data_IF_790380193093
#
_entry.id   IF_790380193093
#
_cell.length_a   1.000
_cell.length_b   1.000
_cell.length_c   1.000
_cell.angle_alpha   90.00
_cell.angle_beta   90.00
_cell.angle_gamma   90.00
#
_symmetry.space_group_name_H-M   'P 1'
#
loop_
_entity.id
_entity.type
_entity.pdbx_description
1 polymer ?
#
# COMPACT_ATOMS: atom_id res chain seq x y z
N UNK A 1 13.01 -3.70 -18.34
CA UNK A 1 11.42 -3.59 -18.83
C UNK A 1 11.49 -2.41 -18.88
N UNK A 2 9.78 -2.24 -20.27
CA UNK A 2 9.70 -1.05 -19.80
C UNK A 2 8.12 -0.95 -18.62
N UNK A 3 7.97 -0.08 -18.35
CA UNK A 3 6.88 0.04 -17.03
C UNK A 3 5.71 1.36 -17.84
N UNK A 4 4.97 1.53 -18.03
CA UNK A 4 3.92 2.29 -18.58
C UNK A 4 2.96 3.39 -17.60
N UNK A 5 2.97 4.70 -17.64
CA UNK A 5 2.26 5.67 -17.04
C UNK A 5 1.58 6.57 -17.98
N UNK A 6 -0.01 6.73 -17.54
CA UNK A 6 -1.05 7.17 -18.57
C UNK A 6 -1.44 8.29 -17.59
N UNK A 7 -1.13 9.24 -18.40
CA UNK A 7 -1.93 10.32 -18.28
C UNK A 7 -2.42 11.69 -19.20
N UNK A 8 -3.57 11.99 -18.02
CA UNK A 8 -3.89 13.53 -18.69
C UNK A 8 -3.00 14.71 -18.71
N UNK A 9 -3.62 15.75 -19.28
CA UNK A 9 -2.26 17.23 -19.28
C UNK A 9 -3.11 17.68 -18.24
N UNK A 10 -2.12 18.08 -17.09
CA UNK A 10 -2.35 18.79 -15.82
C UNK A 10 -0.85 18.88 -15.43
N UNK A 11 -1.22 19.41 -14.31
CA UNK A 11 -0.31 20.04 -13.30
C UNK A 11 1.29 18.94 -13.18
N UNK A 12 0.61 17.85 -12.48
CA UNK A 12 1.17 17.00 -12.25
C UNK A 12 1.92 16.08 -13.57
N UNK A 13 1.50 16.56 -14.43
CA UNK A 13 1.86 15.53 -15.81
C UNK A 13 3.27 16.79 -16.45
N UNK A 14 3.02 18.14 -15.81
CA UNK A 14 4.30 18.88 -16.19
C UNK A 14 5.05 18.39 -15.27
N UNK A 15 4.94 18.07 -13.75
CA UNK A 15 6.41 18.10 -12.70
C UNK A 15 6.82 16.53 -13.43
N UNK A 16 5.97 15.66 -13.67
CA UNK A 16 6.69 14.65 -14.73
C UNK A 16 7.28 14.79 -15.14
N UNK A 17 7.10 15.55 -16.50
CA UNK A 17 7.98 15.86 -17.61
C UNK A 17 9.05 17.18 -17.57
N UNK A 18 9.05 17.90 -16.88
CA UNK A 18 9.82 18.98 -16.89
C UNK A 18 10.99 18.69 -15.34
N UNK A 19 10.30 18.06 -14.19
CA UNK A 19 10.54 18.12 -12.90
C UNK A 19 11.42 16.68 -12.77
N UNK A 20 10.90 15.67 -13.43
CA UNK A 20 11.09 14.06 -12.87
C UNK A 20 10.59 14.20 -12.21
N UNK A 21 9.50 14.48 -11.71
CA UNK A 21 8.68 14.48 -10.20
C UNK A 21 7.59 13.26 -10.72
N UNK A 22 7.25 12.24 -9.68
CA UNK A 22 5.93 11.34 -9.44
C UNK A 22 5.23 11.63 -8.03
N UNK A 23 4.01 11.97 -8.71
CA UNK A 23 2.99 11.73 -7.99
C UNK A 23 2.50 10.57 -7.68
N UNK A 24 2.27 10.67 -6.16
CA UNK A 24 1.89 9.21 -5.13
C UNK A 24 0.77 9.36 -4.99
N UNK A 25 -0.38 8.53 -5.50
CA UNK A 25 -1.77 8.69 -4.71
C UNK A 25 -1.79 7.90 -3.52
N UNK A 26 -2.57 8.90 -2.26
CA UNK A 26 -3.04 7.92 -1.70
C UNK A 26 -4.42 7.32 -1.62
N UNK A 27 -4.60 5.84 -0.70
CA UNK A 27 -5.42 5.16 -0.84
C UNK A 27 -6.65 6.12 -1.25
N UNK A 28 -6.96 6.72 -0.81
CA UNK A 28 -8.94 7.21 -0.75
C UNK A 28 -8.90 8.18 -2.30
N UNK A 29 -7.69 8.38 -3.16
CA UNK A 29 -7.47 8.84 -4.46
C UNK A 29 -8.27 7.98 -5.44
N UNK A 30 -8.31 6.74 -4.71
CA UNK A 30 -8.54 5.07 -6.09
C UNK A 30 -9.72 5.27 -6.75
N UNK A 31 -10.24 5.04 -7.70
CA UNK A 31 -11.89 5.16 -7.97
C UNK A 31 -12.45 3.97 -8.15
N UNK A 32 -11.53 2.82 -7.63
CA UNK A 32 -11.71 1.36 -7.12
C UNK A 32 -12.02 1.22 -5.28
N UNK A 33 -13.35 1.15 -4.62
CA UNK A 33 -13.20 1.33 -3.54
C UNK A 33 -12.47 0.28 -2.53
N UNK A 34 -12.49 -1.29 -3.22
CA UNK A 34 -11.89 -2.03 -3.05
C UNK A 34 -10.20 -1.48 -2.68
N UNK A 35 -10.21 -1.10 -3.82
CA UNK A 35 -8.25 -0.51 -3.95
C UNK A 35 -7.64 -0.58 -2.54
N UNK A 36 -6.80 -0.99 -2.24
CA UNK A 36 -6.49 -0.32 -1.07
C UNK A 36 -7.23 -1.01 0.01
N UNK A 37 -8.19 -1.53 0.44
CA UNK A 37 -8.74 -2.36 1.82
C UNK A 37 -7.76 -3.24 2.27
N UNK A 38 -6.88 -3.03 3.15
CA UNK A 38 -6.63 -4.47 3.89
C UNK A 38 -7.59 -4.59 5.10
N UNK A 39 -8.05 -5.84 5.18
CA UNK A 39 -9.00 -6.45 6.38
C UNK A 39 -8.07 -7.11 7.35
N UNK A 40 -8.04 -5.99 8.65
CA UNK A 40 -7.10 -6.72 9.16
C UNK A 40 -8.09 -7.02 10.88
N UNK A 41 -7.96 -8.30 11.19
CA UNK A 41 -8.50 -8.92 12.36
C UNK A 41 -7.65 -9.22 13.28
N UNK A 42 -7.98 -9.52 14.56
CA UNK A 42 -7.42 -9.86 15.67
C UNK A 42 -7.81 -10.78 16.34
N UNK A 43 -7.39 -12.09 16.29
CA UNK A 43 -7.73 -13.05 16.85
C UNK A 43 -6.50 -13.85 17.63
N UNK A 44 -6.56 -14.60 18.92
CA UNK A 44 -5.70 -14.30 20.11
C UNK A 44 -6.00 -14.73 20.95
N UNK A 45 -4.51 -15.22 21.89
CA UNK A 45 -4.94 -15.49 23.24
C UNK A 45 -4.89 -14.19 23.98
N UNK A 46 -5.03 -14.68 25.44
CA UNK A 46 -4.80 -13.37 26.31
C UNK A 46 -3.20 -12.42 26.29
N UNK A 47 -2.11 -13.50 26.18
CA UNK A 47 -1.05 -12.75 26.27
C UNK A 47 -0.73 -11.95 24.99
N UNK A 48 -1.43 -12.43 23.42
CA UNK A 48 -1.14 -11.49 22.09
C UNK A 48 -1.97 -10.72 22.44
N UNK A 49 -3.26 -10.10 22.84
CA UNK A 49 -3.73 -9.17 23.18
C UNK A 49 -3.36 -8.53 24.23
N UNK A 50 -2.72 -8.59 25.45
CA UNK A 50 -2.09 -8.12 26.60
C UNK A 50 -0.97 -7.10 26.01
N UNK A 51 -0.06 -8.02 25.49
CA UNK A 51 1.41 -7.91 24.87
C UNK A 51 1.24 -6.59 23.76
N UNK A 52 0.07 -6.73 22.97
CA UNK A 52 -0.44 -5.90 21.97
C UNK A 52 -0.65 -4.41 22.65
N UNK A 53 -1.89 -4.57 23.31
CA UNK A 53 -2.41 -3.68 24.04
C UNK A 53 -1.49 -2.51 25.06
N UNK A 54 -0.53 -3.36 25.71
CA UNK A 54 0.14 -2.72 26.41
C UNK A 54 1.71 -2.08 26.37
N UNK A 55 2.27 -2.56 24.65
CA UNK A 55 3.66 -2.36 24.45
C UNK A 55 3.08 -1.77 22.94
N UNK A 56 2.33 -1.93 22.67
CA UNK A 56 2.03 -1.29 20.75
C UNK A 56 1.25 -0.34 20.82
N UNK A 57 0.13 -0.64 21.42
CA UNK A 57 -0.95 0.42 21.92
C UNK A 57 -0.65 1.44 22.82
N UNK A 58 0.42 1.11 23.71
CA UNK A 58 0.48 1.82 25.14
C UNK A 58 -0.96 2.08 25.95
N UNK A 59 -1.41 1.39 26.41
CA UNK A 59 -2.28 1.21 27.03
C UNK A 59 -1.89 0.84 28.57
N UNK A 60 -2.67 1.39 29.98
CA UNK A 60 -2.68 0.93 30.90
C UNK A 60 -2.40 -0.12 31.21
N UNK A 61 -1.27 -0.75 32.25
CA UNK A 61 -2.10 -2.40 32.77
C UNK A 61 -3.02 -2.58 33.13
N UNK A 62 -3.69 -2.10 33.34
CA UNK A 62 -5.16 -2.32 34.36
C UNK A 62 -6.12 -2.41 33.30
N UNK A 63 -6.18 -1.31 31.88
CA UNK A 63 -6.91 -1.37 30.99
C UNK A 63 -6.81 -2.44 30.20
N UNK A 64 -5.27 -2.53 30.04
CA UNK A 64 -5.02 -3.73 28.93
C UNK A 64 -4.97 -5.20 29.41
N UNK A 65 -5.05 -5.68 30.74
CA UNK A 65 -5.71 -6.61 31.36
C UNK A 65 -6.95 -6.99 31.33
N UNK A 66 -7.75 -6.25 31.54
CA UNK A 66 -9.32 -5.93 31.81
C UNK A 66 -9.51 -6.34 29.84
N UNK A 67 -9.16 -5.55 28.74
CA UNK A 67 -9.44 -5.49 27.77
C UNK A 67 -8.90 -6.58 27.01
N UNK A 68 -7.60 -7.32 27.64
CA UNK A 68 -7.31 -9.17 27.05
C UNK A 68 -8.30 -9.85 27.33
N UNK A 69 -8.77 -9.50 28.29
CA UNK A 69 -9.80 -10.80 29.28
C UNK A 69 -11.08 -10.42 28.17
N UNK A 70 -11.22 -9.66 27.81
CA UNK A 70 -12.37 -8.87 27.05
C UNK A 70 -12.66 -9.78 25.69
N UNK A 71 -11.44 -9.35 25.02
CA UNK A 71 -11.33 -10.10 23.50
C UNK A 71 -10.43 -11.35 23.19
N UNK A 72 -9.77 -12.19 24.53
CA UNK A 72 -9.34 -13.19 24.20
C UNK A 72 -10.45 -14.34 23.29
N UNK A 73 -10.09 -14.85 22.45
CA UNK A 73 -10.38 -15.97 21.75
C UNK A 73 -11.64 -15.64 20.91
N UNK A 74 -11.99 -13.86 20.79
CA UNK A 74 -12.83 -12.95 19.86
C UNK A 74 -12.37 -12.94 18.74
N UNK A 75 -13.44 -12.88 17.80
CA UNK A 75 -13.04 -12.39 16.54
C UNK A 75 -13.41 -10.78 16.54
N UNK A 76 -12.14 -9.77 16.38
CA UNK A 76 -12.09 -8.44 16.18
C UNK A 76 -12.09 -8.02 14.71
N UNK A 77 -12.25 -7.15 13.89
CA UNK A 77 -11.65 -6.61 13.26
C UNK A 77 -11.49 -4.88 13.63
N UNK A 78 -11.03 -4.32 13.01
CA UNK A 78 -10.11 -2.59 13.00
C UNK A 78 -11.45 -2.05 13.25
N UNK A 79 -12.51 -2.31 12.79
CA UNK A 79 -13.37 -1.14 12.76
C UNK A 79 -14.14 -1.18 14.26
N UNK A 80 -13.75 -2.22 14.94
CA UNK A 80 -14.50 -2.74 16.39
C UNK A 80 -13.53 -2.17 17.55
N UNK A 81 -12.33 -1.81 17.01
CA UNK A 81 -11.31 -0.78 17.75
C UNK A 81 -11.30 0.17 18.18
N UNK A 82 -12.45 0.84 17.84
CA UNK A 82 -12.50 2.17 17.75
C UNK A 82 -12.25 3.11 16.56
N UNK A 83 -11.79 4.50 16.32
CA UNK A 83 -11.62 5.08 15.23
C UNK A 83 -9.99 5.04 15.49
N UNK A 84 -9.54 4.42 14.96
CA UNK A 84 -8.11 3.95 14.43
C UNK A 84 -8.53 4.65 12.67
N UNK A 85 -8.44 5.88 12.91
CA UNK A 85 -8.83 6.33 11.78
C UNK A 85 -7.57 6.04 10.72
N UNK A 86 -7.83 5.71 9.61
CA UNK A 86 -7.17 4.99 8.41
C UNK A 86 -6.22 6.36 8.50
N UNK A 87 -4.99 5.88 8.72
CA UNK A 87 -4.19 7.59 8.47
C UNK A 87 -3.88 6.93 7.01
N UNK A 88 -4.79 7.77 6.14
CA UNK A 88 -5.19 7.90 4.90
C UNK A 88 -3.28 8.32 4.29
N UNK A 89 -2.83 9.19 4.83
CA UNK A 89 -1.54 10.39 5.10
C UNK A 89 -0.57 8.80 5.26
N UNK A 90 -0.63 7.79 5.57
CA UNK A 90 1.06 7.77 5.83
C UNK A 90 1.47 6.34 4.32
N UNK A 91 0.45 6.43 3.27
CA UNK A 91 0.34 5.03 2.04
C UNK A 91 0.42 6.27 1.09
N UNK A 92 1.10 5.99 0.11
CA UNK A 92 1.88 6.68 -1.15
C UNK A 92 1.56 5.60 -1.84
N UNK A 93 0.89 5.98 -3.11
CA UNK A 93 0.76 4.58 -4.12
C UNK A 93 0.94 5.12 -5.55
N UNK A 94 2.19 4.39 -6.54
CA UNK A 94 2.25 4.54 -7.81
C UNK A 94 2.02 3.44 -8.43
N UNK A 95 1.05 3.66 -9.25
CA UNK A 95 0.54 2.30 -10.17
C UNK A 95 1.22 2.70 -11.57
N UNK A 96 2.07 1.27 -11.90
CA UNK A 96 2.56 1.24 -13.56
C UNK A 96 1.88 0.27 -14.06
N UNK A 97 1.96 0.27 -15.45
CA UNK A 97 1.51 -0.74 -16.41
C UNK A 97 2.45 -1.55 -16.84
N UNK A 98 2.47 -2.80 -17.68
CA UNK A 98 3.31 -3.50 -18.46
C UNK A 98 2.74 -3.14 -19.82
N UNK A 99 1.70 -2.87 -20.43
CA UNK A 99 0.95 -2.57 -21.59
C UNK A 99 0.79 -1.10 -21.60
N UNK A 100 1.35 -0.09 -22.62
CA UNK A 100 1.14 0.72 -22.87
C UNK A 100 -0.22 1.28 -24.12
N UNK A 101 -0.62 0.04 -24.78
CA UNK A 101 -1.70 -0.10 -25.55
C UNK A 101 -3.14 -0.54 -24.81
N UNK A 102 -3.28 -0.85 -23.55
CA UNK A 102 -4.67 -0.93 -22.88
C UNK A 102 -5.55 0.10 -23.22
N UNK A 103 -6.79 0.04 -23.72
CA UNK A 103 -7.77 0.85 -24.54
C UNK A 103 -8.46 1.58 -23.21
N UNK A 104 -8.87 0.24 -22.12
CA UNK A 104 -9.55 0.70 -20.97
C UNK A 104 -8.28 1.55 -19.94
N UNK A 105 -7.51 2.02 -20.03
CA UNK A 105 -6.28 2.79 -19.65
C UNK A 105 -6.29 4.24 -19.52
N UNK A 106 -6.53 3.61 -21.09
CA UNK A 106 -6.57 5.23 -22.40
C UNK A 106 -7.87 5.84 -21.82
N UNK A 107 -8.42 5.35 -21.59
CA UNK A 107 -10.24 6.07 -21.65
C UNK A 107 -9.99 6.53 -20.27
N UNK A 108 -9.49 5.84 -18.81
CA UNK A 108 -9.91 6.12 -17.62
C UNK A 108 -8.40 6.97 -16.94
N UNK A 109 -7.12 6.90 -17.74
CA UNK A 109 -5.91 7.63 -17.21
C UNK A 109 -5.42 8.44 -17.77
N UNK A 110 -5.64 8.47 -19.08
CA UNK A 110 -5.39 9.37 -20.41
C UNK A 110 -6.26 10.44 -21.04
N UNK A 111 -6.76 10.79 -20.11
CA UNK A 111 -8.48 11.91 -19.85
C UNK A 111 -9.05 11.63 -21.90
N UNK A 112 -9.68 10.26 -21.81
CA UNK A 112 -10.70 10.08 -22.64
C UNK A 112 -9.71 9.76 -24.11
N UNK A 113 -8.59 9.13 -23.76
CA UNK A 113 -7.60 9.01 -25.23
C UNK A 113 -6.97 10.08 -25.66
N UNK A 114 -7.13 11.63 -24.95
CA UNK A 114 -6.81 12.87 -25.31
C UNK A 114 -5.26 13.06 -24.33
N UNK A 115 -5.12 12.21 -23.83
CA UNK A 115 -3.63 12.26 -22.59
C UNK A 115 -2.89 11.59 -23.55
N UNK A 116 -1.49 11.08 -23.16
CA UNK A 116 -0.69 10.31 -23.34
C UNK A 116 -0.18 9.19 -22.33
N UNK A 117 0.80 8.42 -22.92
CA UNK A 117 1.71 7.31 -21.99
C UNK A 117 3.17 7.49 -22.71
N UNK A 118 3.74 7.50 -21.10
CA UNK A 118 5.16 7.55 -21.19
C UNK A 118 5.54 6.75 -20.59
N UNK A 119 6.57 5.89 -20.86
CA UNK A 119 7.46 4.94 -20.79
C UNK A 119 8.56 5.00 -20.04
N UNK A 120 8.72 3.96 -18.67
CA UNK A 120 9.86 4.35 -17.89
C UNK A 120 10.78 2.95 -17.70
N UNK A 121 12.03 2.93 -17.93
CA UNK A 121 13.11 2.10 -17.90
C UNK A 121 13.04 1.69 -16.39
N UNK A 122 12.62 0.44 -16.19
CA UNK A 122 12.88 -0.94 -14.90
C UNK A 122 14.25 -1.04 -14.66
N UNK A 123 15.05 -1.01 -13.27
CA UNK A 123 15.86 -1.58 -13.24
C UNK A 123 15.60 -2.95 -12.05
N UNK A 124 16.59 -3.67 -12.25
CA UNK A 124 16.79 -4.83 -11.01
C UNK A 124 17.46 -4.26 -10.22
N UNK A 125 16.42 -4.82 -9.34
CA UNK A 125 16.76 -4.33 -7.52
C UNK A 125 18.27 -5.69 -6.83
N UNK A 126 19.16 -5.31 -6.38
CA UNK A 126 20.37 -5.63 -5.55
C UNK A 126 19.39 -7.26 -5.07
N UNK A 127 18.51 -7.30 -4.21
CA UNK A 127 18.08 -8.33 -3.50
C UNK A 127 16.87 -9.05 -4.32
N UNK A 128 16.56 -9.16 -5.50
CA UNK A 128 15.32 -9.25 -6.56
C UNK A 128 14.46 -8.59 -6.41
N UNK A 129 13.88 -8.79 -7.93
CA UNK A 129 12.92 -7.99 -8.09
C UNK A 129 13.16 -6.59 -9.31
N UNK A 130 12.03 -5.74 -9.36
CA UNK A 130 12.43 -4.68 -10.40
C UNK A 130 11.70 -3.42 -9.81
N UNK A 131 12.38 -2.34 -10.60
CA UNK A 131 11.72 -1.37 -10.11
C UNK A 131 12.12 0.10 -10.35
N UNK A 132 12.09 1.15 -9.73
CA UNK A 132 12.50 2.33 -10.38
C UNK A 132 13.74 2.85 -9.62
N UNK A 133 15.10 3.62 -10.15
CA UNK A 133 15.93 4.44 -9.83
C UNK A 133 15.00 5.65 -9.19
N UNK A 134 15.36 6.14 -8.35
CA UNK A 134 14.99 7.48 -7.85
C UNK A 134 16.37 8.54 -7.81
N UNK A 135 16.34 9.57 -7.61
CA UNK A 135 16.73 10.59 -7.20
C UNK A 135 17.14 10.67 -5.92
N UNK A 136 18.23 10.78 -5.20
CA UNK A 136 18.21 10.47 -3.57
C UNK A 136 17.90 11.65 -3.37
N UNK A 137 17.49 11.23 -1.79
CA UNK A 137 17.19 12.48 -0.78
C UNK A 137 15.37 12.89 -1.07
N UNK A 138 14.65 12.35 -1.77
CA UNK A 138 13.25 12.11 -2.26
C UNK A 138 12.32 11.92 -1.68
N UNK A 139 12.76 10.97 -0.65
CA UNK A 139 11.72 10.25 0.23
C UNK A 139 12.45 9.89 1.67
N UNK A 140 11.55 9.72 2.91
CA UNK A 140 11.69 8.92 4.05
C UNK A 140 12.15 7.77 3.53
N UNK A 141 12.71 6.63 4.10
CA UNK A 141 12.74 4.96 3.74
C UNK A 141 12.05 4.85 5.26
N UNK A 142 11.54 3.92 4.73
CA UNK A 142 10.94 3.15 5.77
C UNK A 142 11.57 2.77 7.05
N UNK A 143 12.92 1.80 6.51
CA UNK A 143 13.70 1.86 7.23
C UNK A 143 15.24 1.80 7.15
N UNK A 144 16.07 1.91 7.76
CA UNK A 144 17.74 1.22 7.17
C UNK A 144 18.22 0.47 6.41
N UNK A 145 17.10 -0.80 5.98
CA UNK A 145 17.66 -1.90 5.16
C UNK A 145 16.51 -1.85 3.89
N UNK A 146 16.01 -0.88 3.82
CA UNK A 146 15.45 -0.21 2.81
C UNK A 146 15.80 -0.06 1.40
N UNK A 147 16.39 -0.32 0.00
CA UNK A 147 17.48 0.33 -0.81
C UNK A 147 17.39 1.78 -1.13
N UNK A 148 18.27 2.52 -1.05
CA UNK A 148 18.52 3.83 -1.17
C UNK A 148 18.11 4.58 -2.59
N UNK A 149 17.37 5.01 -2.85
CA UNK A 149 17.26 5.95 -4.27
C UNK A 149 16.35 4.91 -5.06
N UNK A 150 15.72 3.78 -4.63
CA UNK A 150 14.92 2.53 -5.53
C UNK A 150 13.84 2.36 -4.46
N UNK A 151 12.81 2.37 -6.06
CA UNK A 151 11.28 1.99 -5.43
C UNK A 151 10.86 0.39 -6.16
N UNK A 152 10.86 -0.40 -5.14
CA UNK A 152 10.55 -1.83 -5.70
C UNK A 152 9.24 -1.40 -6.85
N UNK A 153 8.94 -2.15 -7.38
CA UNK A 153 7.83 -2.00 -8.28
C UNK A 153 7.20 -3.76 -8.08
N UNK A 154 6.11 -3.91 -7.68
CA UNK A 154 5.29 -5.29 -7.29
C UNK A 154 4.12 -5.33 -8.46
N UNK A 155 4.43 -6.64 -9.33
CA UNK A 155 2.84 -7.04 -10.31
C UNK A 155 2.05 -7.38 -9.18
N UNK A 156 0.82 -6.67 -9.52
CA UNK A 156 -0.67 -6.98 -9.25
C UNK A 156 -1.33 -7.44 -10.00
N UNK A 157 -2.05 -8.90 -9.68
CA UNK A 157 -2.79 -9.65 -10.88
C UNK A 157 -4.29 -9.68 -10.09
N UNK A 158 -4.79 -8.71 -10.62
CA UNK A 158 -6.64 -8.27 -9.96
C UNK A 158 -7.28 -10.09 -10.35
N UNK A 159 -7.71 -10.03 -9.33
CA UNK A 159 -8.43 -11.39 -9.77
C UNK A 159 -10.24 -10.84 -9.03
N UNK A 160 -10.86 -12.17 -8.79
CA UNK A 160 -12.72 -11.86 -8.64
C UNK A 160 -12.69 -12.23 -7.38
N UNK A 161 -11.58 -12.77 -6.46
CA UNK A 161 -11.65 -13.07 -5.22
C UNK A 161 -11.16 -12.28 -3.44
N UNK A 162 -12.10 -11.84 -2.77
CA UNK A 162 -11.03 -10.73 -2.27
C UNK A 162 -10.64 -11.43 -0.79
N UNK A 163 -8.68 -10.92 -0.58
CA UNK A 163 -8.07 -11.73 -0.07
C UNK A 163 -8.66 -11.84 1.28
N UNK A 164 -8.67 -13.05 1.81
CA UNK A 164 -8.78 -13.81 3.45
C UNK A 164 -8.25 -12.46 4.46
N UNK A 165 -8.94 -12.21 5.46
CA UNK A 165 -8.79 -11.06 6.20
C UNK A 165 -7.11 -11.72 6.70
N UNK A 166 -6.30 -10.33 7.14
CA UNK A 166 -5.04 -10.31 7.48
C UNK A 166 -5.08 -10.70 9.68
N UNK A 167 -4.47 -11.78 9.74
CA UNK A 167 -4.79 -12.23 11.34
C UNK A 167 -3.63 -11.24 11.94
N UNK A 168 -3.55 -9.91 12.83
CA UNK A 168 -1.97 -9.20 13.20
C UNK A 168 -1.72 -10.19 14.23
N UNK A 169 -1.79 -10.67 14.86
CA UNK A 169 -1.50 -11.64 15.57
C UNK A 169 -0.56 -12.68 15.59
N UNK A 170 -1.24 -13.58 14.52
CA UNK A 170 -0.28 -14.78 13.67
C UNK A 170 -0.32 -14.46 12.44
N UNK A 171 -0.51 -13.74 11.33
CA UNK A 171 0.24 -13.82 10.17
C UNK A 171 1.36 -12.85 10.11
N UNK A 172 1.93 -13.27 9.20
CA UNK A 172 3.44 -12.21 9.40
C UNK A 172 3.11 -10.91 8.65
N UNK A 173 3.63 -10.21 9.08
CA UNK A 173 3.94 -8.68 8.60
C UNK A 173 3.28 -8.31 7.46
N UNK A 174 4.33 -9.04 6.18
CA UNK A 174 5.09 -9.29 4.44
C UNK A 174 3.44 -10.01 4.20
N UNK A 175 2.68 -10.59 5.10
CA UNK A 175 1.25 -11.24 3.89
C UNK A 175 0.53 -10.01 4.30
N UNK A 176 0.58 -9.01 4.76
CA UNK A 176 -0.23 -7.38 4.30
C UNK A 176 -0.16 -7.53 2.81
N UNK A 177 0.97 -7.73 2.28
CA UNK A 177 1.23 -7.19 1.11
C UNK A 177 -0.48 -8.34 -0.36
N UNK A 178 -0.42 -9.16 0.63
CA UNK A 178 -1.57 -9.84 -0.25
C UNK A 178 -2.56 -9.39 -0.51
N UNK A 179 -3.02 -8.22 0.02
CA UNK A 179 -3.83 -6.73 -0.15
C UNK A 179 -3.28 -5.88 -1.31
N UNK A 180 -2.16 -5.79 -1.62
CA UNK A 180 -1.49 -4.97 -2.54
C UNK A 180 -1.17 -5.80 -3.45
N UNK A 181 -0.51 -6.90 -3.79
CA UNK A 181 -0.19 -8.00 -4.89
C UNK A 181 -0.85 -8.62 -5.11
N UNK A 182 -1.88 -9.11 -5.28
CA UNK A 182 -3.00 -10.11 -5.89
C UNK A 182 -3.24 -9.87 -7.60
#
# INVERSE_FOLDING_TARGET
MLLFKYRGINEFSFKLILDNEFYFAKPSEFNDPFDSRTKTIYQGTFDDWYNWLRYTVGEEEAKAEKLAKEFEHKYIDDSMLGDAKKDDNRNRILCLSKTPSNILMWAHYADQHKGFCLGFESIASPTGGMGLELEGEDFELPGPGYPKDYLSAFDITYNNEIPPPWNRFKDRPSDIFKFLLR
#
